data_IF_283997264720
#
_entry.id   IF_283997264720
#
_cell.length_a   1.000
_cell.length_b   1.000
_cell.length_c   1.000
_cell.angle_alpha   90.00
_cell.angle_beta   90.00
_cell.angle_gamma   90.00
#
_symmetry.space_group_name_H-M   'P 1'
#
loop_
_entity.id
_entity.type
_entity.pdbx_description
1 polymer ?
#
# COMPACT_ATOMS: atom_id res chain seq x y z
N UNK A 1 7.00 19.00 -25.10
CA UNK A 1 5.75 18.62 -24.82
C UNK A 1 5.40 18.76 -23.48
N UNK A 2 4.94 20.07 -22.86
CA UNK A 2 4.56 20.19 -21.57
C UNK A 2 3.22 19.53 -21.41
N UNK A 3 3.92 18.11 -20.76
CA UNK A 3 2.19 17.13 -19.91
C UNK A 3 1.93 18.57 -18.90
N UNK A 4 0.60 18.93 -18.87
CA UNK A 4 -0.15 19.64 -17.94
C UNK A 4 -0.80 18.48 -17.05
N UNK A 5 -0.38 18.18 -15.79
CA UNK A 5 -0.96 17.59 -14.95
C UNK A 5 -1.98 18.53 -14.51
N UNK A 6 -2.80 18.14 -15.03
CA UNK A 6 -4.31 18.82 -14.40
C UNK A 6 -4.91 17.93 -12.95
N UNK A 7 -4.46 18.64 -12.49
CA UNK A 7 -5.25 18.53 -10.33
C UNK A 7 -7.06 18.62 -10.72
N UNK A 8 -7.40 17.47 -10.36
CA UNK A 8 -8.72 17.42 -10.43
C UNK A 8 -8.85 17.09 -8.88
N UNK A 9 -9.49 17.41 -7.94
CA UNK A 9 -10.11 17.41 -6.55
C UNK A 9 -10.76 16.26 -6.49
N UNK A 10 -10.06 15.38 -5.26
CA UNK A 10 -10.84 14.21 -5.14
C UNK A 10 -12.05 14.56 -3.83
N UNK A 11 -12.89 14.26 -3.82
CA UNK A 11 -14.31 14.50 -2.93
C UNK A 11 -13.81 13.59 -1.87
N UNK A 12 -12.95 12.44 -1.49
CA UNK A 12 -13.12 11.67 -0.54
C UNK A 12 -12.22 12.33 0.39
N UNK A 13 -10.93 13.17 -0.44
CA UNK A 13 -9.54 13.73 0.96
C UNK A 13 -8.45 12.77 0.50
N UNK A 14 -7.56 13.32 1.55
CA UNK A 14 -6.40 12.05 1.62
C UNK A 14 -6.57 10.88 2.30
N UNK A 15 -6.21 9.95 2.12
CA UNK A 15 -5.90 8.88 2.97
C UNK A 15 -5.47 8.84 4.62
N UNK A 16 -4.82 9.85 4.94
CA UNK A 16 -3.84 10.27 6.47
C UNK A 16 -5.79 10.73 6.90
N UNK A 17 -6.23 11.79 6.43
CA UNK A 17 -7.35 12.33 6.58
C UNK A 17 -8.83 11.24 7.35
N UNK A 18 -8.62 10.27 6.37
CA UNK A 18 -9.76 9.25 6.85
C UNK A 18 -9.15 8.64 8.06
N UNK A 19 -7.97 8.09 7.82
CA UNK A 19 -6.97 6.96 8.78
C UNK A 19 -7.38 7.74 10.13
N UNK A 20 -6.49 8.96 10.15
CA UNK A 20 -6.35 9.42 11.45
C UNK A 20 -6.72 10.87 11.67
N UNK A 21 -7.34 11.70 10.60
CA UNK A 21 -7.86 13.17 11.02
C UNK A 21 -8.44 13.80 11.06
N UNK A 22 -9.20 13.41 12.49
CA UNK A 22 -10.23 13.35 13.17
C UNK A 22 -11.80 14.28 12.58
N UNK A 23 -11.74 14.49 11.19
CA UNK A 23 -12.63 15.18 10.86
C UNK A 23 -14.26 14.70 10.66
N UNK A 24 -15.06 15.49 10.99
CA UNK A 24 -16.54 14.95 11.17
C UNK A 24 -16.87 13.94 9.50
N UNK A 25 -16.78 13.23 9.26
CA UNK A 25 -17.73 12.92 7.92
C UNK A 25 -17.43 11.96 6.95
N UNK A 26 -16.18 11.45 7.33
CA UNK A 26 -15.63 10.09 6.41
C UNK A 26 -14.46 9.33 6.55
N UNK A 27 -15.40 8.42 7.21
CA UNK A 27 -14.60 6.85 8.09
C UNK A 27 -14.50 6.15 6.89
N UNK A 28 -13.73 5.77 6.55
CA UNK A 28 -13.38 5.03 5.44
C UNK A 28 -14.00 3.71 6.40
N UNK A 29 -15.13 2.65 5.63
CA UNK A 29 -15.67 1.58 6.25
C UNK A 29 -14.25 0.56 6.91
N UNK A 30 -15.13 -0.01 7.92
CA UNK A 30 -13.62 -0.68 8.93
C UNK A 30 -13.23 -1.96 7.93
N UNK A 31 -14.20 -2.49 6.84
CA UNK A 31 -14.07 -3.78 6.36
C UNK A 31 -12.52 -3.44 5.72
N UNK A 32 -11.39 -4.65 6.11
CA UNK A 32 -10.52 -5.34 5.17
C UNK A 32 -10.13 -5.03 3.94
N UNK A 33 -11.47 -5.54 3.33
CA UNK A 33 -11.91 -5.48 1.75
C UNK A 33 -11.69 -4.28 1.38
N UNK A 34 -11.86 -3.17 1.76
CA UNK A 34 -12.08 -2.29 1.43
C UNK A 34 -10.30 -1.36 1.36
N UNK A 35 -9.71 -1.45 2.75
CA UNK A 35 -8.47 -1.37 3.18
C UNK A 35 -7.17 -1.68 2.30
N UNK A 36 -7.86 -3.06 1.87
CA UNK A 36 -7.21 -4.00 0.85
C UNK A 36 -7.06 -3.23 -0.86
N UNK A 37 -8.50 -3.13 -0.81
CA UNK A 37 -8.59 -2.40 -2.24
C UNK A 37 -7.82 -1.11 -2.57
N UNK A 38 -7.90 -0.28 -1.96
CA UNK A 38 -7.10 1.30 -1.77
C UNK A 38 -5.49 1.04 -1.80
N UNK A 39 -5.01 -0.48 -0.72
CA UNK A 39 -3.87 -0.81 -1.24
C UNK A 39 -3.24 -1.20 -2.48
N UNK A 40 -4.02 -2.10 -2.79
CA UNK A 40 -3.84 -2.51 -4.21
C UNK A 40 -3.78 -1.42 -5.33
N UNK A 41 -4.78 -0.32 -5.25
CA UNK A 41 -4.92 0.84 -5.79
C UNK A 41 -3.53 1.52 -5.95
N UNK A 42 -2.87 1.77 -5.29
CA UNK A 42 -1.75 2.11 -4.87
C UNK A 42 -0.81 1.84 -5.08
N UNK A 43 -0.68 0.00 -4.79
CA UNK A 43 0.13 -0.86 -5.80
C UNK A 43 0.20 -0.93 -6.73
N UNK A 44 -0.98 -0.36 -8.05
CA UNK A 44 -1.35 -0.41 -9.19
C UNK A 44 -0.04 0.41 -9.45
N UNK A 45 -0.53 2.27 -8.93
CA UNK A 45 0.04 3.44 -9.28
C UNK A 45 1.69 3.32 -9.35
N UNK A 46 2.30 2.87 -8.15
CA UNK A 46 3.38 2.31 -8.31
C UNK A 46 4.24 1.42 -9.21
N UNK A 47 3.41 0.34 -9.64
CA UNK A 47 3.56 -0.59 -10.51
C UNK A 47 3.77 -0.05 -12.34
N UNK A 48 2.68 0.97 -12.25
CA UNK A 48 2.81 2.35 -13.68
C UNK A 48 4.05 2.95 -13.55
N UNK A 49 4.38 3.45 -12.10
CA UNK A 49 5.78 4.52 -12.50
C UNK A 49 7.08 3.67 -12.31
N UNK A 50 6.58 2.30 -11.36
CA UNK A 50 8.14 1.86 -11.52
C UNK A 50 8.20 1.07 -12.74
N UNK A 51 7.63 0.33 -13.52
CA UNK A 51 7.57 -0.68 -14.56
C UNK A 51 7.52 0.05 -15.73
N UNK A 52 6.52 1.09 -16.12
CA UNK A 52 5.91 1.90 -17.45
C UNK A 52 7.34 2.97 -17.38
N UNK A 53 6.97 3.80 -16.72
CA UNK A 53 7.63 5.46 -16.29
C UNK A 53 8.86 5.01 -16.07
N UNK A 54 9.61 4.61 -15.59
CA UNK A 54 11.09 4.05 -15.00
C UNK A 54 11.58 4.79 -13.95
N UNK A 55 10.16 5.51 -12.97
CA UNK A 55 10.94 6.69 -12.41
C UNK A 55 10.24 5.90 -10.93
N UNK A 56 10.85 6.55 -9.84
CA UNK A 56 10.44 7.01 -8.62
C UNK A 56 9.29 7.59 -7.87
N UNK A 57 8.83 7.50 -6.66
CA UNK A 57 8.00 8.62 -6.30
C UNK A 57 8.71 9.07 -5.54
N UNK A 58 9.22 8.75 -4.10
CA UNK A 58 10.52 9.40 -3.32
C UNK A 58 9.42 10.10 -2.26
N UNK A 59 8.38 10.73 -2.28
CA UNK A 59 7.37 10.64 -1.23
C UNK A 59 6.02 10.12 -1.01
N UNK A 60 6.02 8.84 -1.24
CA UNK A 60 5.16 8.23 -0.76
C UNK A 60 4.37 8.38 0.68
N UNK A 61 3.75 8.60 0.90
CA UNK A 61 3.05 8.53 2.21
C UNK A 61 1.30 8.82 2.11
N UNK A 62 0.40 8.99 3.30
CA UNK A 62 -0.72 8.51 3.30
C UNK A 62 -0.90 10.16 2.83
N UNK A 63 -0.84 11.11 3.01
CA UNK A 63 -1.40 12.56 2.47
C UNK A 63 -1.06 12.16 0.91
N UNK A 64 -0.22 11.99 0.73
CA UNK A 64 -0.22 12.19 -1.18
C UNK A 64 -0.93 10.81 -1.54
N UNK A 65 -1.86 10.11 -0.91
CA UNK A 65 -2.63 8.94 -1.45
C UNK A 65 -4.59 9.58 -1.54
N UNK A 66 -4.42 10.18 -2.68
CA UNK A 66 -5.91 10.81 -2.64
C UNK A 66 -6.66 10.33 -2.98
N UNK A 67 -8.11 10.03 -2.15
CA UNK A 67 -9.52 9.00 -2.62
C UNK A 67 -10.75 9.77 -3.33
N UNK A 68 -10.96 8.80 -3.75
CA UNK A 68 -12.06 8.92 -4.64
C UNK A 68 -13.40 8.26 -4.28
N UNK A 69 -14.55 8.87 -4.33
CA UNK A 69 -15.73 8.11 -3.75
C UNK A 69 -16.19 7.88 -4.97
N UNK A 70 -16.78 6.74 -4.85
CA UNK A 70 -17.63 5.80 -5.72
C UNK A 70 -18.54 5.51 -4.99
N UNK A 71 -19.73 6.36 -5.96
CA UNK A 71 -21.39 6.05 -5.25
C UNK A 71 -21.72 4.77 -5.96
N UNK A 72 -22.18 3.65 -5.79
CA UNK A 72 -23.23 2.68 -6.08
C UNK A 72 -24.38 3.00 -6.83
N UNK A 73 -24.56 2.89 -7.49
CA UNK A 73 -26.16 3.37 -8.10
C UNK A 73 -27.14 2.42 -8.07
N UNK A 74 -26.64 1.58 -7.70
CA UNK A 74 -27.83 0.37 -6.92
C UNK A 74 -28.35 0.11 -5.98
N UNK A 75 -30.14 0.48 -6.53
CA UNK A 75 -31.05 0.93 -5.17
C UNK A 75 -31.23 0.06 -4.71
N UNK A 76 -30.54 -0.90 -4.25
CA UNK A 76 -30.46 -1.74 -3.42
C UNK A 76 -29.53 -2.02 -2.04
N UNK A 77 -28.63 -1.01 -2.32
CA UNK A 77 -27.11 -0.60 -1.17
C UNK A 77 -27.50 0.54 -0.64
N UNK A 78 -28.72 0.29 0.25
CA UNK A 78 -28.97 1.41 1.65
C UNK A 78 -28.49 1.39 2.53
N UNK A 79 -27.46 0.37 2.61
CA UNK A 79 -26.30 0.65 3.93
C UNK A 79 -25.02 1.62 3.54
N UNK A 80 -24.33 2.14 4.67
CA UNK A 80 -22.92 2.76 4.33
C UNK A 80 -22.00 2.08 3.70
N UNK A 81 -22.49 0.97 3.68
CA UNK A 81 -21.13 0.11 2.08
C UNK A 81 -21.70 0.28 1.01
N UNK A 82 -22.67 1.15 0.83
CA UNK A 82 -22.66 1.57 -1.32
C UNK A 82 -21.59 2.58 -1.39
N UNK A 83 -20.60 3.12 -0.45
CA UNK A 83 -19.66 3.95 -0.87
C UNK A 83 -18.12 3.44 -0.67
N UNK A 84 -17.65 2.90 -1.69
CA UNK A 84 -16.39 2.64 -2.60
C UNK A 84 -15.40 3.80 -2.48
N UNK A 85 -13.95 3.63 -1.53
CA UNK A 85 -13.03 4.25 -2.70
C UNK A 85 -12.24 3.92 -3.06
N UNK A 86 -11.83 4.71 -4.38
CA UNK A 86 -10.40 4.31 -5.25
C UNK A 86 -9.39 5.09 -4.93
N UNK A 87 -8.20 4.82 -4.18
CA UNK A 87 -7.04 6.01 -4.31
C UNK A 87 -6.32 5.82 -5.59
N UNK A 88 -5.43 6.93 -5.70
CA UNK A 88 -4.64 7.44 -6.46
C UNK A 88 -3.59 7.68 -5.71
N UNK A 89 -2.30 7.74 -6.89
CA UNK A 89 -1.02 8.99 -5.97
C UNK A 89 -1.10 10.15 -6.40
N UNK A 90 -0.64 11.35 -5.65
CA UNK A 90 -0.26 12.30 -6.06
C UNK A 90 0.92 13.35 -5.51
N UNK A 91 1.33 14.48 -5.92
CA UNK A 91 2.37 14.90 -5.87
C UNK A 91 3.76 14.30 -5.52
N UNK A 92 3.94 14.23 -7.28
CA UNK A 92 4.95 14.10 -7.99
C UNK A 92 6.28 15.12 -8.20
N UNK A 93 6.28 16.11 -7.00
CA UNK A 93 7.33 16.99 -6.99
C UNK A 93 8.55 16.65 -6.94
N UNK A 94 8.56 15.33 -6.14
CA UNK A 94 10.17 14.48 -5.38
C UNK A 94 10.57 13.00 -6.79
N UNK A 95 9.35 12.72 -7.57
CA UNK A 95 9.86 11.59 -8.48
C UNK A 95 10.64 12.28 -9.33
N UNK A 96 11.43 11.17 -9.86
CA UNK A 96 12.92 11.02 -10.40
C UNK A 96 12.61 10.16 -11.82
N UNK A 97 13.19 10.12 -12.64
CA UNK A 97 13.43 8.94 -13.58
C UNK A 97 14.63 8.29 -13.32
N UNK A 98 14.52 6.88 -13.74
CA UNK A 98 15.88 6.36 -13.13
C UNK A 98 16.49 5.66 -14.22
N UNK A 99 17.72 5.56 -14.47
CA UNK A 99 17.74 4.80 -15.89
C UNK A 99 18.23 3.53 -16.29
N UNK A 100 17.90 2.94 -17.16
CA UNK A 100 18.07 0.66 -17.03
C UNK A 100 19.44 1.20 -16.87
N UNK A 101 20.30 0.70 -16.13
CA UNK A 101 21.96 0.16 -16.37
C UNK A 101 21.92 -0.79 -17.66
N UNK A 102 23.10 -0.17 -17.95
CA UNK A 102 23.39 -0.76 -19.53
C UNK A 102 24.77 -2.46 -18.20
N UNK A 103 23.47 -3.36 -18.19
CA UNK A 103 24.03 -4.67 -17.82
C UNK A 103 24.33 -5.44 -18.92
N UNK A 104 25.53 -5.78 -19.83
CA UNK A 104 26.54 -6.39 -20.31
C UNK A 104 26.05 -8.02 -19.39
N UNK A 105 24.79 -7.81 -19.96
CA UNK A 105 24.71 -10.10 -19.82
C UNK A 105 25.76 -10.43 -20.32
N UNK A 106 26.58 -11.03 -20.04
CA UNK A 106 27.62 -12.18 -20.64
C UNK A 106 26.81 -13.51 -20.61
N UNK A 107 25.67 -13.59 -21.67
CA UNK A 107 24.97 -14.68 -21.82
C UNK A 107 25.75 -16.07 -21.97
N UNK A 108 26.78 -16.60 -20.93
CA UNK A 108 27.15 -18.19 -20.87
C UNK A 108 25.89 -18.66 -21.16
N UNK A 109 25.68 -19.56 -22.85
CA UNK A 109 24.99 -20.85 -22.96
C UNK A 109 25.34 -21.76 -22.17
N UNK A 110 23.93 -22.05 -21.29
CA UNK A 110 23.95 -23.46 -20.92
C UNK A 110 22.34 -23.43 -21.07
N UNK A 111 22.22 -24.44 -21.92
CA UNK A 111 20.82 -25.48 -22.59
C UNK A 111 20.60 -26.13 -20.97
N UNK A 112 18.94 -26.33 -21.10
CA UNK A 112 18.25 -26.92 -20.53
C UNK A 112 17.40 -26.63 -19.61
N UNK A 113 16.05 -26.72 -19.44
CA UNK A 113 14.73 -26.58 -18.83
C UNK A 113 13.81 -26.23 -18.00
N UNK A 114 12.93 -25.77 -18.32
CA UNK A 114 12.01 -25.53 -17.35
C UNK A 114 12.39 -24.69 -15.91
N UNK A 115 11.58 -23.65 -15.94
CA UNK A 115 11.88 -23.02 -14.64
C UNK A 115 10.87 -21.69 -14.92
N UNK A 116 10.25 -21.16 -14.16
CA UNK A 116 9.54 -20.09 -13.86
C UNK A 116 10.48 -18.93 -14.07
N UNK A 117 10.42 -18.23 -14.96
CA UNK A 117 11.45 -16.95 -14.81
C UNK A 117 11.05 -16.02 -13.72
N UNK A 118 11.72 -16.08 -12.63
CA UNK A 118 12.27 -15.37 -11.31
C UNK A 118 12.82 -13.92 -12.36
N UNK A 119 12.10 -12.88 -12.63
CA UNK A 119 12.59 -11.85 -13.39
C UNK A 119 14.10 -11.19 -11.98
N UNK A 120 14.93 -11.53 -11.99
CA UNK A 120 16.29 -11.23 -11.16
C UNK A 120 15.61 -9.73 -11.06
N UNK A 121 16.17 -9.11 -10.03
CA UNK A 121 15.89 -7.71 -9.40
C UNK A 121 17.22 -7.55 -10.61
N UNK A 122 16.32 -6.56 -11.48
CA UNK A 122 17.04 -5.59 -12.61
C UNK A 122 18.13 -5.06 -11.99
N UNK A 123 19.60 -4.78 -12.36
CA UNK A 123 20.05 -3.93 -12.01
C UNK A 123 19.80 -2.33 -12.19
N UNK A 124 19.40 -1.59 -10.96
CA UNK A 124 18.54 -0.12 -11.48
C UNK A 124 20.36 0.86 -11.03
N UNK A 125 20.35 1.32 -12.18
CA UNK A 125 20.98 2.91 -11.63
C UNK A 125 20.35 3.50 -11.24
N UNK A 126 20.49 3.47 -9.56
CA UNK A 126 20.00 4.58 -8.80
C UNK A 126 20.22 6.11 -8.92
N UNK A 127 18.81 6.82 -9.54
CA UNK A 127 19.05 8.34 -8.98
C UNK A 127 19.86 8.88 -7.65
N UNK A 128 20.97 9.63 -8.59
CA UNK A 128 21.63 10.47 -7.59
C UNK A 128 20.94 11.33 -6.97
N UNK A 129 20.93 12.01 -6.02
CA UNK A 129 20.36 13.45 -5.04
C UNK A 129 21.38 13.64 -4.42
N UNK A 130 21.54 15.06 -4.31
CA UNK A 130 22.37 15.46 -3.27
C UNK A 130 21.23 16.43 -1.69
N UNK A 131 21.25 15.76 -0.92
CA UNK A 131 20.41 16.49 0.56
C UNK A 131 19.39 15.52 0.47
N UNK A 132 18.28 15.80 1.68
CA UNK A 132 17.57 15.53 2.25
C UNK A 132 16.62 15.44 1.47
N UNK A 133 15.50 14.24 1.03
CA UNK A 133 14.11 14.33 0.08
C UNK A 133 13.09 13.42 0.68
N UNK A 134 12.07 13.64 1.20
CA UNK A 134 10.82 13.43 1.08
C UNK A 134 10.79 13.05 2.79
N UNK A 135 9.67 12.49 3.43
CA UNK A 135 8.84 12.81 4.55
C UNK A 135 9.67 11.99 5.47
N UNK A 136 10.73 12.33 6.97
CA UNK A 136 11.01 11.20 7.41
C UNK A 136 10.08 9.94 7.99
N UNK A 137 9.21 9.74 8.18
CA UNK A 137 7.88 8.97 9.28
C UNK A 137 8.07 8.11 7.95
N UNK A 138 8.09 8.08 6.61
CA UNK A 138 7.78 7.19 5.69
C UNK A 138 9.30 7.21 5.05
N UNK A 139 10.27 7.29 4.90
CA UNK A 139 11.24 7.99 4.28
C UNK A 139 11.93 6.04 4.66
N UNK A 140 12.94 5.77 3.36
CA UNK A 140 13.42 4.04 3.63
C UNK A 140 14.41 4.90 4.21
N UNK A 141 15.25 3.87 5.16
CA UNK A 141 16.62 3.92 6.07
C UNK A 141 17.85 4.63 5.12
N UNK A 142 18.12 3.64 3.73
CA UNK A 142 18.96 3.94 2.66
C UNK A 142 18.96 5.46 2.02
N UNK A 143 17.71 6.05 1.81
CA UNK A 143 17.25 7.44 1.85
C UNK A 143 17.83 8.44 2.78
N UNK A 144 17.57 8.16 4.27
CA UNK A 144 18.08 8.91 5.63
C UNK A 144 19.86 8.79 5.56
N UNK A 145 20.06 7.94 5.11
CA UNK A 145 21.55 7.78 5.27
C UNK A 145 22.15 8.84 4.27
N UNK A 146 21.38 9.83 3.20
CA UNK A 146 21.89 10.33 2.19
C UNK A 146 22.83 10.01 0.99
N UNK A 147 22.56 8.07 1.01
CA UNK A 147 22.81 7.69 -0.16
C UNK A 147 22.86 8.25 -1.17
N UNK A 148 23.75 7.99 -2.12
CA UNK A 148 23.32 8.57 -3.22
C UNK A 148 23.20 8.09 -4.51
N UNK A 149 22.27 6.66 -4.02
CA UNK A 149 21.15 5.66 -5.08
C UNK A 149 20.22 5.41 -4.67
N UNK A 150 19.29 5.96 -5.26
CA UNK A 150 17.73 5.40 -4.92
C UNK A 150 16.58 4.65 -5.97
N UNK A 151 15.94 3.56 -6.01
CA UNK A 151 15.80 2.72 -6.96
C UNK A 151 13.86 2.52 -6.08
N UNK A 152 13.44 1.43 -6.48
CA UNK A 152 11.67 1.60 -6.94
C UNK A 152 11.63 0.72 -5.38
N UNK A 153 12.89 0.21 -4.84
CA UNK A 153 12.78 -0.23 -3.33
C UNK A 153 12.29 0.57 -2.02
N UNK A 154 12.75 1.98 -2.28
CA UNK A 154 12.50 3.29 -1.59
C UNK A 154 10.93 3.17 -1.42
N UNK A 155 10.13 3.18 -2.38
CA UNK A 155 8.76 3.53 -2.69
C UNK A 155 8.06 2.03 -1.97
N UNK A 156 8.25 1.29 -2.09
CA UNK A 156 8.08 -0.21 -1.89
C UNK A 156 8.45 0.05 -0.21
N UNK A 157 9.29 0.96 0.55
CA UNK A 157 9.68 0.84 1.93
C UNK A 157 8.64 1.78 2.19
N UNK A 158 8.37 3.13 1.46
CA UNK A 158 7.22 3.79 2.13
C UNK A 158 5.72 3.34 2.27
N UNK A 159 5.71 2.39 1.10
CA UNK A 159 4.29 1.71 1.26
C UNK A 159 3.92 0.57 2.18
N UNK A 160 4.72 -0.01 2.41
CA UNK A 160 4.76 -0.53 3.91
C UNK A 160 4.56 -0.43 5.11
N UNK A 161 4.97 1.33 5.19
CA UNK A 161 4.31 2.49 6.45
C UNK A 161 3.34 2.42 6.03
N UNK A 162 2.90 3.16 4.89
CA UNK A 162 1.39 2.99 4.58
C UNK A 162 0.86 1.91 4.89
N UNK A 163 0.97 0.59 4.61
CA UNK A 163 -0.03 -0.56 5.32
C UNK A 163 0.01 -0.84 6.60
N UNK A 164 1.24 -0.40 7.25
CA UNK A 164 1.04 0.12 8.78
C UNK A 164 -0.09 1.14 9.18
N UNK A 165 0.03 2.35 8.27
CA UNK A 165 -1.05 3.21 8.90
C UNK A 165 -2.41 2.91 8.75
N UNK A 166 -2.89 2.18 7.00
CA UNK A 166 -4.11 1.24 7.20
C UNK A 166 -4.39 0.70 8.11
N UNK A 167 -3.54 -0.62 9.18
CA UNK A 167 -3.64 -1.34 10.04
C UNK A 167 -3.86 -0.70 11.48
N UNK A 168 -2.69 0.41 11.48
CA UNK A 168 -2.65 1.26 12.87
C UNK A 168 -3.65 1.83 13.08
N UNK A 169 -4.05 2.69 12.01
CA UNK A 169 -4.62 3.80 12.14
C UNK A 169 -5.03 5.09 12.61
N UNK A 170 -3.18 5.13 12.62
CA UNK A 170 -2.38 6.45 13.46
C UNK A 170 -0.96 6.99 12.69
N UNK A 171 -0.88 7.76 13.00
CA UNK A 171 0.26 8.31 12.44
C UNK A 171 1.76 7.71 12.46
N UNK A 172 2.47 7.17 11.78
CA UNK A 172 3.80 6.61 12.00
C UNK A 172 4.32 7.14 12.66
N UNK A 173 4.75 6.58 13.77
CA UNK A 173 5.93 7.38 14.82
C UNK A 173 5.11 8.89 16.07
N UNK A 174 4.11 8.58 16.30
CA UNK A 174 3.43 9.59 16.44
C UNK A 174 3.93 9.82 17.91
N UNK A 175 4.23 8.89 18.66
CA UNK A 175 5.45 9.02 20.07
C UNK A 175 6.05 10.52 19.91
N UNK A 176 6.89 10.27 18.61
CA UNK A 176 8.13 10.53 18.17
C UNK A 176 7.92 12.65 17.59
N UNK A 177 8.73 13.69 17.98
CA UNK A 177 8.15 15.07 17.61
C UNK A 177 9.53 15.36 16.75
N UNK A 178 10.31 14.68 17.51
CA UNK A 178 11.57 15.18 16.65
C UNK A 178 11.88 14.10 15.05
N UNK A 179 12.28 14.75 13.80
CA UNK A 179 12.99 14.50 12.76
C UNK A 179 14.00 13.67 12.90
N UNK A 180 15.03 14.40 13.60
CA UNK A 180 16.05 13.55 14.29
C UNK A 180 16.52 12.32 15.00
N UNK A 181 15.53 12.14 15.91
CA UNK A 181 14.68 11.12 16.70
C UNK A 181 14.42 9.75 15.86
N UNK A 182 13.76 10.70 14.86
CA UNK A 182 13.24 9.10 13.83
C UNK A 182 14.81 8.93 12.75
N UNK A 183 15.21 9.59 12.66
CA UNK A 183 16.13 9.16 11.75
C UNK A 183 17.39 8.30 12.38
N UNK A 184 17.78 8.25 13.84
CA UNK A 184 18.36 7.86 15.02
C UNK A 184 17.53 6.13 15.15
N UNK A 185 16.60 6.60 15.69
CA UNK A 185 15.33 4.70 15.64
C UNK A 185 15.52 4.31 14.56
N UNK A 186 15.42 4.86 13.10
CA UNK A 186 15.39 3.61 12.05
C UNK A 186 17.03 3.44 11.76
N UNK A 187 17.83 4.20 11.85
CA UNK A 187 18.63 3.94 11.26
C UNK A 187 19.68 3.47 12.11
N UNK A 188 19.93 3.74 13.31
CA UNK A 188 21.30 3.73 14.38
C UNK A 188 20.37 2.27 15.01
N UNK A 189 19.35 2.31 15.37
CA UNK A 189 18.79 1.48 16.44
C UNK A 189 17.62 0.20 15.15
N UNK A 190 18.14 0.30 14.11
CA UNK A 190 17.23 -0.71 12.98
C UNK A 190 15.95 -0.68 13.69
N UNK A 191 15.35 -0.04 14.70
CA UNK A 191 13.89 -0.47 15.32
C UNK A 191 12.67 -0.34 13.95
N UNK A 192 11.85 -1.40 14.27
CA UNK A 192 11.04 -1.96 13.37
C UNK A 192 9.78 -1.07 13.60
N UNK A 193 8.93 -0.64 12.90
CA UNK A 193 7.28 -0.29 13.25
C UNK A 193 6.76 -1.00 14.31
N UNK A 194 5.97 0.14 15.03
CA UNK A 194 5.81 -0.94 16.74
C UNK A 194 4.53 -1.99 16.03
N UNK A 195 5.04 -3.06 16.96
CA UNK A 195 4.07 -4.17 16.85
C UNK A 195 2.26 -3.96 16.86
N UNK A 196 1.71 -4.17 16.06
CA UNK A 196 0.12 -3.74 16.22
C UNK A 196 -0.43 -4.82 17.63
N UNK A 197 -0.97 -4.80 18.63
CA UNK A 197 -2.36 -5.83 19.12
C UNK A 197 -2.72 -6.00 17.89
N UNK A 198 -3.37 -7.52 18.01
CA UNK A 198 -4.58 -7.69 17.32
C UNK A 198 -5.68 -7.44 17.93
N UNK A 199 -6.01 -6.11 17.73
CA UNK A 199 -7.47 -5.93 17.77
C UNK A 199 -8.58 -7.02 17.48
N UNK A 200 -9.90 -6.67 17.59
CA UNK A 200 -10.75 -7.74 17.54
C UNK A 200 -11.19 -8.03 15.79
N UNK A 201 -10.79 -7.06 15.11
CA UNK A 201 -10.79 -7.09 13.67
C UNK A 201 -9.62 -8.05 13.10
N UNK A 202 -10.01 -9.14 13.01
CA UNK A 202 -9.15 -10.60 12.34
C UNK A 202 -8.12 -9.79 11.20
N UNK A 203 -7.17 -9.27 11.35
CA UNK A 203 -6.32 -9.32 10.25
C UNK A 203 -5.74 -9.95 9.12
N UNK A 204 -6.46 -10.10 7.76
CA UNK A 204 -6.07 -11.16 7.10
C UNK A 204 -4.96 -11.64 6.86
N UNK A 205 -4.46 -13.39 6.51
CA UNK A 205 -3.93 -13.57 6.76
C UNK A 205 -2.86 -13.00 5.69
N UNK A 206 -1.33 -13.20 6.23
CA UNK A 206 -0.25 -12.76 5.01
C UNK A 206 -0.14 -11.28 5.17
N UNK A 207 -1.23 -10.58 5.37
CA UNK A 207 -0.85 -9.29 5.61
C UNK A 207 0.14 -8.49 6.22
N UNK A 208 0.25 -9.21 7.47
CA UNK A 208 1.41 -8.49 8.50
C UNK A 208 2.70 -8.98 7.85
N UNK A 209 3.21 -10.14 7.45
CA UNK A 209 4.69 -10.51 6.62
C UNK A 209 4.52 -9.59 5.22
N UNK A 210 3.53 -9.46 4.94
CA UNK A 210 3.77 -8.67 3.31
C UNK A 210 4.09 -7.11 3.75
N UNK A 211 3.45 -6.60 4.74
CA UNK A 211 4.07 -5.34 5.47
C UNK A 211 5.53 -5.48 5.78
N UNK A 212 5.92 -6.14 6.43
CA UNK A 212 7.20 -6.56 7.29
C UNK A 212 8.35 -6.66 6.08
N UNK A 213 7.56 -7.66 4.79
CA UNK A 213 8.50 -7.75 3.95
C UNK A 213 9.08 -6.32 3.06
N UNK A 214 7.93 -5.72 2.65
CA UNK A 214 7.89 -4.38 2.39
C UNK A 214 9.02 -3.37 3.43
N UNK A 215 8.79 -3.49 4.24
CA UNK A 215 9.41 -2.78 5.55
C UNK A 215 11.01 -3.17 5.73
N UNK A 216 11.28 -3.88 4.89
CA UNK A 216 13.16 -4.79 5.40
C UNK A 216 14.03 -3.43 5.48
N UNK A 217 14.93 -3.50 6.09
CA UNK A 217 16.11 -2.69 6.39
C UNK A 217 16.95 -2.32 5.34
N UNK A 218 17.46 -4.00 4.72
CA UNK A 218 18.07 -3.70 3.44
C UNK A 218 16.84 -3.53 2.55
N UNK A 219 17.17 -2.75 1.07
CA UNK A 219 16.60 -2.21 0.13
C UNK A 219 16.56 -3.63 -0.64
N UNK A 220 17.58 -4.00 -1.00
CA UNK A 220 17.66 -5.56 -1.93
C UNK A 220 16.65 -6.91 -1.16
N UNK A 221 16.21 -7.05 0.02
CA UNK A 221 15.34 -7.94 0.30
C UNK A 221 14.29 -7.25 0.08
N UNK A 222 13.54 -6.37 0.15
CA UNK A 222 12.13 -6.06 -0.47
C UNK A 222 11.68 -6.49 -1.45
N UNK A 223 10.48 -7.35 -1.31
CA UNK A 223 9.87 -7.32 -2.83
C UNK A 223 9.84 -6.32 -3.63
N UNK A 224 9.52 -6.99 -4.92
CA UNK A 224 9.57 -5.97 -6.17
C UNK A 224 8.03 -5.64 -6.15
N UNK A 225 7.51 -4.41 -6.83
CA UNK A 225 5.96 -3.78 -7.10
C UNK A 225 5.09 -4.86 -7.45
N UNK A 226 5.27 -5.71 -7.98
CA UNK A 226 4.59 -7.01 -8.83
C UNK A 226 4.02 -7.95 -7.66
N UNK A 227 5.11 -8.27 -7.25
CA UNK A 227 5.20 -9.68 -5.99
C UNK A 227 4.29 -8.50 -5.13
N UNK A 228 4.19 -7.75 -4.39
CA UNK A 228 3.25 -6.37 -3.78
C UNK A 228 1.75 -7.01 -4.22
N UNK A 229 1.75 -6.41 -5.75
CA UNK A 229 0.41 -6.74 -6.27
C UNK A 229 -0.06 -8.02 -6.21
N UNK A 230 0.68 -8.71 -6.24
CA UNK A 230 -0.30 -10.53 -6.41
C UNK A 230 -0.31 -10.38 -5.05
N UNK A 231 0.33 -10.72 -4.07
CA UNK A 231 0.30 -11.01 -2.23
C UNK A 231 -1.25 -10.10 -1.96
N UNK A 232 -1.39 -8.81 -2.53
CA UNK A 232 -2.30 -8.40 -2.19
C UNK A 232 -3.61 -8.51 -2.98
N UNK A 233 -3.51 -8.79 -3.46
CA UNK A 233 -4.56 -9.92 -4.67
C UNK A 233 -5.25 -11.01 -3.75
N UNK A 234 -4.26 -11.99 -3.24
CA UNK A 234 -4.87 -13.36 -2.63
C UNK A 234 -5.09 -13.07 -1.60
N UNK A 235 -4.82 -11.66 -0.73
CA UNK A 235 -5.11 -11.38 0.57
C UNK A 235 -6.79 -10.98 0.50
N UNK A 236 -6.83 -9.92 -0.87
CA UNK A 236 -8.10 -9.50 -1.20
C UNK A 236 -9.33 -10.74 -1.07
N UNK A 237 -9.03 -11.62 -2.22
CA UNK A 237 -9.65 -12.57 -2.38
C UNK A 237 -10.15 -13.38 -1.36
N UNK A 238 -9.11 -13.92 -0.65
CA UNK A 238 -9.45 -14.57 1.06
C UNK A 238 -10.31 -13.74 1.84
N UNK A 239 -9.86 -12.35 2.04
CA UNK A 239 -10.65 -11.50 3.20
C UNK A 239 -11.94 -11.21 2.74
N UNK A 240 -12.56 -11.15 0.71
CA UNK A 240 -13.56 -11.54 0.59
C UNK A 240 -14.51 -13.35 0.42
N UNK A 241 -13.67 -14.02 0.56
CA UNK A 241 -14.23 -15.63 0.92
C UNK A 241 -14.89 -15.06 2.71
N UNK A 242 -13.79 -14.97 2.85
CA UNK A 242 -14.26 -15.17 4.71
C UNK A 242 -15.59 -14.17 5.23
N UNK A 243 -15.87 -13.37 4.25
CA UNK A 243 -16.95 -12.09 4.44
C UNK A 243 -18.01 -12.53 3.82
N UNK A 244 -17.69 -12.96 2.87
CA UNK A 244 -18.98 -14.80 2.59
C UNK A 244 -19.71 -15.41 3.54
N UNK A 245 -18.82 -16.10 4.41
CA UNK A 245 -19.01 -17.17 4.74
C UNK A 245 -19.61 -16.98 5.77
N UNK A 246 -19.14 -15.58 6.44
CA UNK A 246 -19.96 -15.03 7.59
C UNK A 246 -21.35 -14.30 7.20
N UNK A 247 -21.36 -13.59 5.99
CA UNK A 247 -22.89 -13.25 5.26
C UNK A 247 -23.69 -14.97 5.73
N UNK A 248 -23.41 -16.00 4.97
CA UNK A 248 -24.26 -16.89 4.92
C UNK A 248 -24.49 -17.74 6.31
N UNK A 249 -23.44 -17.57 7.20
CA UNK A 249 -23.35 -18.28 8.67
C UNK A 249 -24.41 -17.44 9.18
N UNK A 250 -24.50 -15.81 8.90
CA UNK A 250 -25.58 -15.05 9.81
C UNK A 250 -26.90 -15.20 9.10
N UNK A 251 -27.30 -15.95 7.84
CA UNK A 251 -28.29 -16.21 7.38
C UNK A 251 -29.00 -14.82 6.76
N UNK A 252 -27.80 -13.89 6.07
CA UNK A 252 -28.39 -12.75 5.72
C UNK A 252 -28.26 -13.21 4.11
N UNK A 253 -29.35 -12.59 2.91
CA UNK A 253 -29.12 -12.79 1.67
C UNK A 253 -28.36 -11.52 1.35
N UNK A 254 -27.71 -11.78 0.18
CA UNK A 254 -26.58 -10.41 -0.53
C UNK A 254 -27.44 -9.37 -0.74
N UNK A 255 -28.51 -9.34 -0.58
CA UNK A 255 -29.62 -8.32 -0.74
C UNK A 255 -29.90 -7.76 0.97
N UNK A 256 -29.43 -8.47 2.02
CA UNK A 256 -29.46 -7.65 3.40
C UNK A 256 -31.09 -7.58 3.89
N UNK A 257 -31.52 -9.30 3.69
CA UNK A 257 -32.89 -9.23 3.52
C UNK A 257 -32.75 -11.08 4.84
N UNK A 258 -33.03 -10.88 5.63
CA UNK A 258 -33.26 -12.15 6.51
C UNK A 258 -34.23 -12.87 6.14
N UNK A 259 -33.44 -13.99 5.50
CA UNK A 259 -34.32 -15.15 5.14
C UNK A 259 -34.94 -15.89 6.25
N UNK A 260 -36.38 -15.36 6.03
CA UNK A 260 -37.64 -15.94 6.67
C UNK A 260 -37.78 -17.38 7.39
N UNK A 261 -36.85 -18.53 6.83
CA UNK A 261 -37.14 -19.86 6.41
C UNK A 261 -36.99 -20.67 7.34
N UNK A 262 -35.89 -20.08 8.29
CA UNK A 262 -35.50 -20.74 9.16
C UNK A 262 -35.55 -21.02 10.84
N UNK A 263 -36.81 -20.31 10.66
CA UNK A 263 -37.40 -19.64 11.94
C UNK A 263 -38.79 -20.69 12.34
N UNK A 264 -38.98 -21.86 11.30
CA UNK A 264 -39.79 -23.01 11.92
C UNK A 264 -39.54 -23.73 11.96
N UNK A 265 -38.37 -24.25 12.27
CA UNK A 265 -38.06 -26.05 12.77
C UNK A 265 -37.38 -25.26 14.23
N UNK A 266 -38.67 -25.44 15.25
CA UNK A 266 -38.03 -25.58 16.63
C UNK A 266 -38.97 -24.85 17.06
N UNK A 267 -39.96 -25.80 17.28
CA UNK A 267 -41.35 -26.09 18.03
C UNK A 267 -41.32 -27.43 18.37
#
# INVERSE_FOLDING_TARGET
THTHITYQPKTGGSLDRVLWGGGSGTTISTSWIQRIQILLDVADGLAYLHLMHKSVHLDLKSPNILLEKIISNDVAARSDDSVTHRAKIADFGLSRIFAKGKTRINVTKETSKSSKKSIKAANWVGVKQKGFVGTPRWMAPEMMKGQVKFGPSADIYSFGVVMWEVWARRKPWSELSDKQEIFRIVNEEKKKLPSLEKEEDEVPDKYDDLMRRCCKYKANQRPLVDVVRGDLQDILEKAAEIDRERTLHLGLTCDGSIARENMLIKL
#
